data_IF_621175585954
#
_entry.id   IF_621175585954
#
_cell.length_a   1.000
_cell.length_b   1.000
_cell.length_c   1.000
_cell.angle_alpha   90.00
_cell.angle_beta   90.00
_cell.angle_gamma   90.00
#
_symmetry.space_group_name_H-M   'P 1'
#
loop_
_entity.id
_entity.type
_entity.pdbx_description
1 polymer ?
#
# COMPACT_ATOMS: atom_id res chain seq x y z
N UNK A 1 12.99 -16.79 -0.52
CA UNK A 1 11.89 -16.16 -1.25
C UNK A 1 10.91 -15.29 -1.04
N UNK A 2 10.77 -14.42 0.02
CA UNK A 2 10.14 -13.48 0.61
C UNK A 2 8.90 -12.79 0.03
N UNK A 3 8.85 -12.34 -1.25
CA UNK A 3 7.41 -11.51 -1.59
C UNK A 3 6.60 -12.06 -2.22
N UNK A 4 5.90 -12.95 -2.01
CA UNK A 4 4.94 -13.40 -2.80
C UNK A 4 3.59 -12.81 -2.13
N UNK A 5 2.65 -12.24 -3.38
CA UNK A 5 1.36 -12.13 -3.56
C UNK A 5 0.45 -12.08 -4.37
N UNK A 6 -1.07 -12.42 -3.80
CA UNK A 6 -2.15 -12.62 -4.93
C UNK A 6 -2.02 -10.74 -5.03
N UNK A 7 -3.08 -11.58 -6.68
CA UNK A 7 -3.63 -10.69 -7.19
C UNK A 7 -5.45 -10.82 -7.34
N UNK A 8 -6.06 -10.03 -6.16
CA UNK A 8 -7.42 -10.26 -6.32
C UNK A 8 -8.39 -9.50 -6.92
N UNK A 9 -8.83 -10.07 -7.91
CA UNK A 9 -10.10 -9.24 -8.19
C UNK A 9 -11.48 -8.94 -7.87
N UNK A 10 -11.95 -8.27 -7.28
CA UNK A 10 -13.27 -7.87 -6.89
C UNK A 10 -14.52 -8.17 -7.57
N UNK A 11 -14.29 -7.88 -9.08
CA UNK A 11 -15.46 -8.12 -10.12
C UNK A 11 -15.64 -10.14 -9.87
N UNK A 12 -15.36 -10.38 -8.93
CA UNK A 12 -15.37 -11.79 -9.08
C UNK A 12 -15.95 -12.86 -8.33
N UNK A 13 -15.86 -13.24 -7.40
CA UNK A 13 -16.41 -14.56 -7.03
C UNK A 13 -17.57 -14.33 -5.72
N UNK A 14 -18.89 -14.57 -5.88
CA UNK A 14 -19.81 -14.59 -4.91
C UNK A 14 -19.16 -16.62 -4.72
N UNK A 15 -19.44 -16.66 -3.23
CA UNK A 15 -18.62 -17.69 -2.76
C UNK A 15 -19.98 -18.53 -2.64
N UNK A 16 -20.75 -17.92 -2.57
CA UNK A 16 -22.24 -18.67 -2.07
C UNK A 16 -22.84 -19.62 -3.57
N UNK A 17 -22.81 -18.78 -4.53
CA UNK A 17 -23.26 -18.42 -5.67
C UNK A 17 -22.73 -19.09 -6.99
N UNK A 18 -20.81 -18.73 -7.05
CA UNK A 18 -20.03 -19.30 -7.45
C UNK A 18 -20.35 -18.26 -9.10
N UNK A 19 -21.27 -17.34 -8.96
CA UNK A 19 -21.42 -16.67 -10.24
C UNK A 19 -20.79 -14.96 -10.37
N UNK A 20 -19.90 -14.75 -11.46
CA UNK A 20 -19.20 -13.51 -11.21
C UNK A 20 -20.44 -12.29 -10.88
N UNK A 21 -19.90 -11.41 -9.91
CA UNK A 21 -20.83 -10.23 -9.60
C UNK A 21 -19.96 -9.13 -9.39
N UNK A 22 -20.61 -8.18 -10.17
CA UNK A 22 -20.23 -6.59 -10.05
C UNK A 22 -21.35 -6.11 -9.04
N UNK A 23 -20.39 -5.64 -8.39
CA UNK A 23 -21.33 -4.69 -7.30
C UNK A 23 -20.61 -3.38 -7.30
N UNK A 24 -21.96 -2.84 -7.62
CA UNK A 24 -21.76 -1.53 -8.36
C UNK A 24 -22.24 -0.91 -6.91
N UNK A 25 -21.10 0.21 -6.19
CA UNK A 25 -21.22 0.66 -4.78
C UNK A 25 -21.92 1.67 -5.33
N UNK A 26 -22.86 2.38 -5.06
CA UNK A 26 -23.37 3.75 -5.04
C UNK A 26 -22.55 4.71 -5.03
N UNK A 27 -21.81 5.98 -5.44
CA UNK A 27 -21.64 6.83 -5.30
C UNK A 27 -22.28 7.74 -4.25
N UNK A 28 -21.50 7.18 -2.89
CA UNK A 28 -21.86 8.56 -1.41
C UNK A 28 -21.23 9.34 -1.31
N UNK A 29 -21.38 10.08 -2.21
CA UNK A 29 -20.89 11.66 -2.16
C UNK A 29 -19.47 11.92 -2.25
N UNK A 30 -18.42 12.17 -3.13
CA UNK A 30 -17.21 12.51 -3.28
C UNK A 30 -16.81 11.81 -3.86
N UNK A 31 -17.03 10.93 -5.14
CA UNK A 31 -15.75 10.33 -6.10
C UNK A 31 -14.98 9.16 -5.47
N UNK A 32 -14.45 8.43 -6.28
CA UNK A 32 -13.70 7.32 -5.49
C UNK A 32 -12.48 7.86 -4.78
N UNK A 33 -12.02 7.37 -3.79
CA UNK A 33 -11.02 7.15 -2.87
C UNK A 33 -9.67 6.89 -3.52
N UNK A 34 -9.70 5.44 -4.19
CA UNK A 34 -9.06 5.03 -5.08
C UNK A 34 -8.98 5.43 -6.51
N UNK A 35 -8.91 6.15 -7.10
CA UNK A 35 -9.20 6.47 -9.10
C UNK A 35 -8.83 5.32 -9.48
N UNK A 36 -9.66 5.11 -11.03
CA UNK A 36 -9.38 4.41 -12.15
C UNK A 36 -8.56 5.15 -13.17
N UNK A 37 -7.60 4.77 -13.86
CA UNK A 37 -6.69 4.92 -14.44
C UNK A 37 -4.87 4.90 -14.03
N UNK A 38 -3.82 5.52 -14.99
CA UNK A 38 -3.00 4.50 -14.15
C UNK A 38 -2.27 5.93 -13.32
N UNK A 39 -1.72 5.46 -12.17
CA UNK A 39 -1.49 6.38 -11.00
C UNK A 39 0.21 6.68 -11.38
N UNK A 40 0.82 8.07 -11.44
CA UNK A 40 2.01 8.62 -11.31
C UNK A 40 3.48 7.32 -10.78
N UNK A 41 4.37 7.50 -11.58
CA UNK A 41 5.21 6.44 -10.44
C UNK A 41 5.74 7.25 -8.87
N UNK A 42 5.32 6.23 -7.94
CA UNK A 42 5.67 6.95 -6.52
C UNK A 42 4.65 6.89 -6.03
N UNK A 43 3.01 6.64 -6.39
CA UNK A 43 1.77 6.81 -5.68
C UNK A 43 1.11 5.62 -5.65
N UNK A 44 1.12 4.87 -4.27
CA UNK A 44 0.25 3.86 -4.17
C UNK A 44 -0.85 4.11 -3.07
N UNK A 45 -1.96 3.19 -3.25
CA UNK A 45 -2.71 3.82 -2.14
C UNK A 45 -2.80 2.10 -1.31
N UNK A 46 -3.13 2.64 0.01
CA UNK A 46 -3.46 1.44 0.79
C UNK A 46 -4.62 1.50 1.81
N UNK A 47 -5.50 0.43 2.31
CA UNK A 47 -6.49 0.43 2.85
C UNK A 47 -5.83 -0.30 4.33
N UNK A 48 -6.10 0.14 5.21
CA UNK A 48 -5.59 -0.10 6.59
C UNK A 48 -6.15 0.14 8.04
N UNK A 49 -6.04 -0.54 8.96
CA UNK A 49 -6.77 -0.25 10.08
C UNK A 49 -5.95 0.78 11.09
N UNK A 50 -6.38 1.96 11.51
CA UNK A 50 -5.44 2.86 12.41
C UNK A 50 -5.91 2.56 13.70
N UNK A 51 -7.14 2.08 14.00
CA UNK A 51 -7.49 1.26 15.15
C UNK A 51 -8.53 0.00 15.51
N UNK A 52 -8.88 -0.56 16.31
CA UNK A 52 -9.95 -1.84 15.97
C UNK A 52 -10.64 -1.31 15.52
N UNK A 53 -11.65 -1.68 14.23
CA UNK A 53 -12.76 -1.26 13.62
C UNK A 53 -12.49 -0.26 12.63
N UNK A 54 -11.50 0.66 12.79
CA UNK A 54 -11.73 1.67 11.98
C UNK A 54 -10.51 1.35 10.68
N UNK A 55 -11.34 1.15 9.63
CA UNK A 55 -10.02 0.74 8.27
C UNK A 55 -10.55 2.09 7.49
N UNK A 56 -9.60 3.21 7.05
CA UNK A 56 -9.18 3.52 6.26
C UNK A 56 -8.00 3.42 4.82
N UNK A 57 -8.36 4.08 4.05
CA UNK A 57 -7.52 4.38 2.84
C UNK A 57 -7.25 5.31 3.15
N UNK A 58 -5.46 5.36 2.54
CA UNK A 58 -3.98 5.77 2.60
C UNK A 58 -3.64 6.31 1.27
N UNK A 59 -2.98 7.17 1.04
CA UNK A 59 -2.37 7.63 0.21
C UNK A 59 -0.93 7.90 0.24
N UNK A 60 -0.17 7.09 -0.14
CA UNK A 60 1.48 7.56 -0.40
C UNK A 60 2.04 7.94 -1.97
N UNK A 61 2.86 9.42 -1.56
CA UNK A 61 3.02 9.64 -2.88
C UNK A 61 4.88 10.04 -2.56
N UNK A 62 5.38 9.43 -3.53
CA UNK A 62 7.27 9.63 -3.74
C UNK A 62 7.54 10.54 -4.40
N UNK A 63 8.59 11.22 -3.97
CA UNK A 63 8.86 11.85 -5.17
C UNK A 63 10.83 11.13 -4.93
N UNK A 64 11.68 11.38 -5.92
CA UNK A 64 12.74 11.01 -5.85
C UNK A 64 13.88 12.19 -6.77
N UNK A 65 15.10 12.36 -6.17
CA UNK A 65 16.32 13.27 -6.64
C UNK A 65 16.85 13.03 -6.45
N UNK A 66 18.38 13.21 -7.47
CA UNK A 66 19.19 13.20 -6.79
C UNK A 66 19.98 14.01 -6.03
N UNK A 67 20.78 12.97 -5.02
CA UNK A 67 21.22 13.32 -3.77
C UNK A 67 22.28 11.85 -3.00
N UNK A 68 22.02 12.50 -1.63
CA UNK A 68 22.86 10.98 -0.95
C UNK A 68 22.58 10.42 0.04
N UNK A 69 21.03 10.19 -0.34
CA UNK A 69 20.42 9.03 0.67
C UNK A 69 19.77 9.92 1.51
N UNK A 70 19.11 10.57 1.36
CA UNK A 70 17.76 11.76 3.04
C UNK A 70 16.61 10.62 1.81
N UNK A 71 16.02 10.41 3.58
CA UNK A 71 14.58 10.09 3.05
C UNK A 71 13.69 10.93 4.21
N UNK A 72 12.65 11.62 3.58
CA UNK A 72 11.99 13.00 4.25
C UNK A 72 10.79 12.17 4.40
N UNK A 73 9.74 11.88 4.96
CA UNK A 73 8.87 11.67 5.25
C UNK A 73 7.31 13.24 5.72
N UNK A 74 6.64 12.97 5.43
CA UNK A 74 5.45 14.13 5.42
C UNK A 74 4.27 13.47 5.81
N UNK A 75 3.28 14.38 6.65
CA UNK A 75 1.90 13.89 6.32
C UNK A 75 1.79 12.57 7.63
N UNK A 76 3.05 12.64 8.36
CA UNK A 76 2.65 11.03 9.37
C UNK A 76 2.13 11.95 10.65
N UNK A 77 2.10 13.07 10.51
CA UNK A 77 1.80 13.73 12.30
C UNK A 77 3.26 13.38 13.55
N UNK A 78 2.16 12.87 14.78
CA UNK A 78 2.88 12.80 16.00
C UNK A 78 3.12 10.87 15.82
N UNK A 79 2.63 10.44 15.08
CA UNK A 79 2.28 9.21 15.07
C UNK A 79 3.18 8.85 15.11
N UNK A 80 4.36 7.97 16.29
CA UNK A 80 5.46 7.03 16.37
C UNK A 80 5.28 5.94 15.76
N UNK A 81 4.77 4.82 15.76
CA UNK A 81 4.47 3.38 15.21
C UNK A 81 4.34 3.59 13.45
N UNK A 82 3.40 4.50 12.69
CA UNK A 82 3.71 4.98 11.60
C UNK A 82 4.78 5.41 11.01
N UNK A 83 5.91 6.43 11.86
CA UNK A 83 7.02 7.24 11.43
C UNK A 83 7.94 5.29 11.39
N UNK A 84 8.07 4.51 12.67
CA UNK A 84 8.68 3.43 12.61
C UNK A 84 8.75 2.42 11.61
N UNK A 85 7.57 2.32 11.31
CA UNK A 85 6.82 1.66 9.66
C UNK A 85 7.30 2.25 8.44
N UNK A 86 7.23 3.57 8.35
CA UNK A 86 8.09 3.93 7.06
C UNK A 86 9.72 4.37 7.59
N UNK A 87 10.50 4.13 8.51
CA UNK A 87 11.58 3.74 8.48
C UNK A 87 12.24 2.62 8.43
N UNK A 88 11.19 1.15 8.75
CA UNK A 88 11.48 -0.65 8.33
C UNK A 88 11.51 -0.04 7.10
N UNK A 89 11.22 0.46 6.68
CA UNK A 89 10.60 0.17 4.59
C UNK A 89 12.29 0.98 4.22
N UNK A 90 12.68 1.91 4.73
CA UNK A 90 13.78 2.56 4.22
C UNK A 90 14.98 1.66 4.55
N UNK A 91 15.11 1.21 5.70
CA UNK A 91 15.97 0.93 6.22
C UNK A 91 16.26 -1.02 5.73
N UNK A 92 15.23 -1.67 5.57
CA UNK A 92 14.95 -2.57 4.21
C UNK A 92 16.07 -2.52 2.98
N UNK A 93 15.28 -1.22 2.36
CA UNK A 93 15.99 -0.74 1.26
C UNK A 93 17.57 0.11 0.89
N UNK A 94 18.03 0.31 2.03
CA UNK A 94 19.25 -0.04 2.57
C UNK A 94 19.88 -1.18 2.69
N UNK A 95 19.68 -1.83 3.19
CA UNK A 95 20.16 -3.46 3.10
C UNK A 95 20.38 -4.29 2.05
N UNK A 96 18.90 -4.36 1.04
CA UNK A 96 18.63 -5.21 0.15
C UNK A 96 17.85 -4.10 -1.58
N UNK A 97 18.55 -2.80 -1.27
CA UNK A 97 17.77 -2.31 -2.42
C UNK A 97 18.37 -3.05 -3.75
N UNK A 98 19.95 -3.26 -3.75
CA UNK A 98 20.89 -3.36 -5.23
C UNK A 98 20.69 -4.84 -5.38
N UNK A 99 19.48 -5.62 -4.47
CA UNK A 99 19.51 -7.06 -4.83
C UNK A 99 18.21 -6.99 -5.48
N UNK A 100 17.61 -6.26 -5.29
CA UNK A 100 15.84 -5.92 -5.46
C UNK A 100 16.37 -5.04 -7.16
N UNK A 101 17.03 -4.15 -7.56
CA UNK A 101 16.98 -3.54 -8.25
C UNK A 101 18.49 -2.21 -8.19
N UNK A 102 19.18 -2.55 -9.40
CA UNK A 102 20.18 -1.57 -9.23
C UNK A 102 19.55 -0.05 -9.43
N UNK A 103 18.56 -0.11 -9.88
CA UNK A 103 17.67 1.47 -10.11
C UNK A 103 17.82 1.82 -8.97
N UNK A 104 17.37 1.11 -8.04
CA UNK A 104 17.32 1.48 -6.18
C UNK A 104 18.39 1.99 -5.68
N UNK A 105 18.70 3.06 -5.81
CA UNK A 105 19.90 3.53 -5.14
C UNK A 105 19.53 4.52 -3.84
N UNK A 106 19.88 3.99 -2.57
CA UNK A 106 19.95 4.73 -1.23
C UNK A 106 20.92 5.44 -0.64
N UNK A 107 22.12 6.05 -1.74
CA UNK A 107 23.23 6.59 -1.64
C UNK A 107 23.32 7.78 -2.22
N UNK A 108 22.61 7.30 -3.57
CA UNK A 108 22.87 8.95 -4.90
C UNK A 108 21.49 9.51 -4.98
N UNK A 109 20.55 9.08 -4.35
CA UNK A 109 19.07 9.29 -4.38
C UNK A 109 18.93 10.14 -3.16
N UNK A 110 17.61 11.06 -3.13
CA UNK A 110 17.20 11.41 -2.17
C UNK A 110 15.44 10.91 -2.00
N UNK A 111 14.98 10.83 -1.48
CA UNK A 111 13.54 10.14 -1.39
C UNK A 111 12.52 10.97 -0.29
N UNK A 112 11.49 11.85 -0.88
CA UNK A 112 10.32 12.68 -0.24
C UNK A 112 9.21 11.53 -0.15
N UNK A 113 8.59 11.08 1.15
CA UNK A 113 7.09 10.51 0.84
C UNK A 113 6.24 11.37 1.75
N UNK A 114 5.08 11.49 0.77
CA UNK A 114 3.78 12.29 1.30
C UNK A 114 3.13 11.07 1.82
N UNK A 115 2.36 11.20 3.08
CA UNK A 115 1.50 10.34 3.16
C UNK A 115 0.34 10.98 3.80
N UNK A 116 -1.21 10.72 3.24
CA UNK A 116 -2.18 11.07 2.95
C UNK A 116 -3.49 10.08 3.88
N UNK A 117 -4.00 10.53 4.79
CA UNK A 117 -5.22 10.09 5.87
C UNK A 117 -6.12 10.23 4.74
N UNK A 118 -7.04 9.60 3.97
CA UNK A 118 -8.34 10.18 2.62
C UNK A 118 -9.46 9.82 3.34
N UNK A 119 -9.28 9.24 4.89
CA UNK A 119 -10.65 9.14 5.42
C UNK A 119 -10.68 9.90 6.90
N UNK A 120 -9.72 10.80 7.37
CA UNK A 120 -9.46 11.35 8.27
C UNK A 120 -9.61 10.39 9.84
N UNK A 121 -8.99 9.12 9.82
CA UNK A 121 -10.13 8.78 10.93
C UNK A 121 -8.11 8.30 11.70
N UNK A 122 -7.12 8.91 11.26
CA UNK A 122 -5.73 8.97 12.11
C UNK A 122 -4.56 7.55 10.99
N UNK A 123 -3.37 8.14 11.44
CA UNK A 123 -2.61 7.05 10.62
C UNK A 123 -2.64 5.71 11.18
N UNK A 124 -1.91 4.81 10.15
CA UNK A 124 -1.96 3.49 10.90
C UNK A 124 -0.25 2.90 10.66
N UNK A 125 -0.18 1.84 11.43
CA UNK A 125 1.70 1.31 11.72
C UNK A 125 1.69 1.12 9.99
N UNK A 126 0.69 0.27 9.76
CA UNK A 126 0.73 -1.15 8.48
C UNK A 126 0.94 -0.04 7.38
N UNK A 127 2.44 1.00 7.49
CA UNK A 127 2.90 1.45 5.80
C UNK A 127 4.11 0.95 5.63
N UNK A 128 4.84 0.18 6.42
CA UNK A 128 6.40 -0.53 6.02
C UNK A 128 6.19 -0.98 4.60
N UNK A 129 5.39 -2.33 3.64
CA UNK A 129 5.10 -2.33 2.57
C UNK A 129 4.84 -1.69 1.74
N UNK A 130 3.76 -0.45 1.48
CA UNK A 130 3.36 0.23 0.56
C UNK A 130 4.51 1.08 0.43
N UNK A 131 5.43 2.03 1.75
CA UNK A 131 6.15 2.80 1.25
C UNK A 131 7.66 2.00 0.84
N UNK A 132 7.46 0.78 0.77
CA UNK A 132 8.48 0.18 0.02
C UNK A 132 8.52 -0.16 -1.45
N UNK A 133 6.90 0.00 -1.74
CA UNK A 133 6.48 -0.21 -3.07
C UNK A 133 6.31 1.40 -3.57
N UNK A 134 6.03 1.94 -3.04
CA UNK A 134 6.38 3.42 -3.65
C UNK A 134 7.59 4.14 -3.64
N UNK A 135 8.09 3.95 -2.69
CA UNK A 135 10.14 4.23 -3.02
C UNK A 135 10.05 3.22 -4.39
N UNK A 136 10.17 1.86 -4.31
CA UNK A 136 10.18 1.32 -5.85
C UNK A 136 10.05 1.50 -7.18
N UNK A 137 8.17 1.85 -6.78
CA UNK A 137 7.77 2.74 -8.28
C UNK A 137 8.87 3.85 -8.72
N UNK A 138 8.94 4.61 -7.54
CA UNK A 138 9.17 6.24 -7.79
C UNK A 138 11.12 5.90 -8.45
N UNK A 139 11.28 5.06 -8.01
CA UNK A 139 13.00 4.62 -8.39
C UNK A 139 12.74 4.25 -9.67
N UNK A 140 12.17 3.21 -10.13
CA UNK A 140 12.12 2.54 -11.70
C UNK A 140 11.58 3.45 -12.32
N UNK A 141 10.90 4.67 -11.75
CA UNK A 141 10.13 5.27 -13.24
C UNK A 141 8.95 4.51 -13.46
N UNK A 142 8.36 3.44 -12.82
CA UNK A 142 7.20 2.62 -13.01
C UNK A 142 5.95 2.86 -12.34
N UNK A 143 4.55 3.05 -12.93
CA UNK A 143 3.71 3.50 -12.19
C UNK A 143 2.83 2.41 -11.91
N UNK A 144 2.24 2.02 -10.85
CA UNK A 144 1.24 1.41 -10.35
C UNK A 144 0.32 1.13 -11.51
N UNK A 145 -0.68 -0.05 -11.34
CA UNK A 145 -1.71 -0.10 -11.93
C UNK A 145 -2.84 0.49 -11.35
N UNK A 146 -3.84 1.16 -11.93
CA UNK A 146 -5.14 1.95 -11.52
C UNK A 146 -5.97 1.27 -10.70
N UNK A 147 -6.77 1.67 -9.75
CA UNK A 147 -7.46 1.23 -9.01
C UNK A 147 -7.26 -0.30 -8.37
N UNK A 148 -5.64 -0.09 -7.87
CA UNK A 148 -4.68 -1.25 -7.15
C UNK A 148 -4.98 -0.67 -5.74
N UNK A 149 -5.61 -1.04 -4.52
CA UNK A 149 -4.92 -1.06 -3.31
C UNK A 149 -3.94 -2.31 -2.88
N UNK A 150 -2.60 -2.11 -2.42
CA UNK A 150 -1.70 -2.52 -1.13
C UNK A 150 -1.69 -2.73 -0.13
N UNK A 151 -2.32 -3.93 0.39
CA UNK A 151 -1.88 -4.66 1.45
C UNK A 151 -1.11 -5.56 2.07
N UNK A 152 -1.00 -5.38 3.78
CA UNK A 152 0.20 -6.36 3.97
C UNK A 152 1.09 -5.38 5.01
N UNK A 153 2.12 -5.83 5.45
CA UNK A 153 3.06 -5.60 6.67
C UNK A 153 4.30 -5.96 6.07
N UNK A 154 5.55 -5.21 5.86
CA UNK A 154 6.59 -5.90 6.29
C UNK A 154 7.80 -6.03 7.72
N UNK A 155 8.12 -6.52 8.24
CA UNK A 155 9.00 -6.51 9.24
C UNK A 155 10.03 -6.17 8.73
N UNK A 156 11.44 -5.95 9.90
CA UNK A 156 12.66 -6.00 9.34
C UNK A 156 13.51 -6.65 9.23
N UNK A 157 12.96 -7.94 9.10
CA UNK A 157 13.98 -8.73 8.66
C UNK A 157 13.11 -9.41 7.21
N UNK A 158 12.34 -8.30 6.91
CA UNK A 158 11.33 -8.32 5.48
C UNK A 158 10.81 -10.03 5.71
N UNK A 159 9.87 -10.20 6.35
CA UNK A 159 9.04 -11.09 6.93
C UNK A 159 7.30 -10.20 6.41
N UNK A 160 7.02 -11.10 5.39
CA UNK A 160 5.40 -10.23 5.31
C UNK A 160 4.32 -10.79 5.92
N UNK A 161 3.55 -9.81 7.01
CA UNK A 161 2.36 -10.53 7.71
C UNK A 161 1.14 -10.34 6.99
N UNK A 162 0.65 -11.28 7.94
CA UNK A 162 -1.18 -11.16 7.25
C UNK A 162 -1.61 -9.66 7.78
N UNK A 163 -2.86 -9.52 7.18
CA UNK A 163 -3.56 -8.01 6.88
C UNK A 163 -4.70 -8.32 8.45
N UNK A 164 -4.53 -7.69 9.04
CA UNK A 164 -5.75 -7.44 10.30
C UNK A 164 -7.07 -7.20 9.50
N UNK A 165 -8.13 -7.71 10.41
CA UNK A 165 -9.29 -7.61 9.98
C UNK A 165 -9.49 -7.32 8.35
N UNK A 166 -9.16 -8.71 7.40
CA UNK A 166 -9.00 -8.46 6.04
C UNK A 166 -10.55 -8.66 5.18
N UNK A 167 -11.29 -9.11 6.09
CA UNK A 167 -12.93 -9.07 5.55
C UNK A 167 -13.11 -7.59 5.47
N UNK A 168 -13.02 -6.83 6.54
CA UNK A 168 -13.21 -5.32 6.49
C UNK A 168 -12.19 -4.44 5.50
N UNK A 169 -11.03 -4.89 5.97
CA UNK A 169 -10.17 -3.99 4.82
C UNK A 169 -10.92 -4.04 3.33
N UNK A 170 -11.16 -5.47 3.24
CA UNK A 170 -11.30 -5.87 1.43
C UNK A 170 -12.97 -4.97 0.98
N UNK A 171 -13.71 -4.99 2.25
CA UNK A 171 -14.70 -4.42 1.65
C UNK A 171 -14.49 -2.87 2.35
N UNK A 172 -14.21 -1.98 3.06
CA UNK A 172 -13.45 -0.46 2.05
C UNK A 172 -12.76 -0.20 1.22
N UNK A 173 -11.45 -1.34 0.91
CA UNK A 173 -11.27 -1.26 -0.61
C UNK A 173 -12.19 -1.10 -1.85
N UNK A 174 -13.36 -2.16 -2.06
CA UNK A 174 -14.05 -1.68 -2.52
C UNK A 174 -15.18 -1.07 -2.52
N UNK A 175 -16.07 -0.66 -2.01
CA UNK A 175 -15.77 0.75 -1.56
C UNK A 175 -15.71 1.92 -1.72
N UNK A 176 -14.10 2.29 -1.47
CA UNK A 176 -13.56 3.00 -2.08
C UNK A 176 -12.92 3.16 -3.42
N UNK A 177 -13.33 2.04 -4.43
CA UNK A 177 -12.97 2.43 -5.66
C UNK A 177 -11.75 1.18 -6.02
N UNK A 178 -11.37 0.79 -5.15
CA UNK A 178 -10.13 -0.60 -5.72
C UNK A 178 -10.92 -1.18 -6.71
N UNK A 179 -10.49 -2.02 -7.63
CA UNK A 179 -10.88 -3.08 -8.74
C UNK A 179 -9.81 -4.22 -8.29
N UNK A 180 -8.72 -3.87 -7.62
CA UNK A 180 -8.06 -4.90 -7.55
C UNK A 180 -6.73 -4.91 -6.22
N UNK A 181 -6.43 -5.94 -5.77
CA UNK A 181 -5.36 -5.58 -4.03
C UNK A 181 -4.34 -6.59 -4.55
N UNK A 182 -3.09 -6.48 -3.94
CA UNK A 182 -2.39 -7.05 -4.32
C UNK A 182 -1.94 -6.93 -2.33
N UNK A 183 -2.34 -8.29 -1.82
CA UNK A 183 -2.11 -8.92 -0.71
C UNK A 183 -1.18 -9.87 -0.21
N UNK A 184 -0.46 -9.97 0.82
CA UNK A 184 0.38 -10.89 0.90
C UNK A 184 -0.39 -12.75 0.75
N UNK A 185 0.60 -13.76 0.36
CA UNK A 185 -0.28 -15.06 0.06
C UNK A 185 -0.45 -15.42 1.34
N UNK A 186 -0.09 -15.39 2.51
CA UNK A 186 -0.39 -15.94 3.68
C UNK A 186 -1.88 -15.48 4.30
N UNK A 187 -2.00 -14.01 3.43
CA UNK A 187 -3.38 -13.64 3.88
C UNK A 187 -4.59 -14.36 2.74
N UNK A 188 -4.33 -14.94 2.09
CA UNK A 188 -5.03 -15.38 0.94
C UNK A 188 -6.04 -17.19 1.66
N UNK A 189 -5.28 -17.55 2.47
CA UNK A 189 -6.06 -18.53 3.10
C UNK A 189 -7.74 -17.88 3.83
N UNK A 190 -7.50 -16.81 4.30
CA UNK A 190 -8.88 -16.03 4.60
C UNK A 190 -9.13 -15.57 3.94
N UNK A 191 -9.33 -15.43 2.11
CA UNK A 191 -10.23 -15.60 1.68
C UNK A 191 -11.59 -16.40 1.36
N UNK A 192 -11.26 -17.84 1.68
CA UNK A 192 -11.88 -19.00 1.83
C UNK A 192 -13.39 -18.83 2.18
#
# INVERSE_FOLDING_TARGET
>A
GGMEFYDVNFSYIDNETFEEKHVSVPEQGGGKLIPDGIANPGTIYTVSRSKPGMVGVYRLETQMFPGNGKFERTGLGADRDAKEAANTAFNFLKANGVSISRSISTTQRDYIINYQDLNGIGMTKSLALPTLLAIASAALGKPTLGSLAVLGEISISGAITKVDELANVLQVCLDSGAKKVLLPITSAADLG
#
